data_IF_483364124905
#
_entry.id   IF_483364124905
#
_cell.length_a   1.000
_cell.length_b   1.000
_cell.length_c   1.000
_cell.angle_alpha   90.00
_cell.angle_beta   90.00
_cell.angle_gamma   90.00
#
_symmetry.space_group_name_H-M   'P 1'
#
loop_
_entity.id
_entity.type
_entity.pdbx_description
1 polymer ?
#
# COMPACT_ATOMS: atom_id res chain seq x y z
N UNK A 1 -26.81 -14.42 0.07
CA UNK A 1 -26.14 -13.07 0.64
C UNK A 1 -24.51 -13.31 1.30
N UNK A 2 -24.80 -14.14 1.91
CA UNK A 2 -23.43 -14.12 2.71
C UNK A 2 -22.03 -14.75 1.07
N UNK A 3 -22.27 -15.39 0.24
CA UNK A 3 -21.08 -15.41 -0.67
C UNK A 3 -20.95 -14.09 -1.34
N UNK A 4 -22.24 -13.05 -1.50
CA UNK A 4 -21.99 -11.77 -2.33
C UNK A 4 -20.99 -10.68 -0.64
N UNK A 5 -21.03 -10.92 0.18
CA UNK A 5 -20.39 -9.98 1.30
C UNK A 5 -19.14 -10.70 0.86
N UNK A 6 -18.96 -11.81 1.23
CA UNK A 6 -17.45 -12.42 1.57
C UNK A 6 -16.69 -12.43 -0.07
N UNK A 7 -17.16 -12.22 -1.30
CA UNK A 7 -16.70 -12.25 -2.00
C UNK A 7 -16.42 -10.49 -2.43
N UNK A 8 -16.57 -9.79 -1.70
CA UNK A 8 -16.79 -7.96 -2.42
C UNK A 8 -16.01 -7.26 -1.14
N UNK A 9 -16.45 -7.63 0.30
CA UNK A 9 -15.80 -7.00 1.65
C UNK A 9 -14.61 -8.41 2.34
N UNK A 10 -14.85 -9.18 2.02
CA UNK A 10 -13.98 -10.21 2.66
C UNK A 10 -14.69 -10.72 3.82
N UNK A 11 -15.45 -10.05 4.49
CA UNK A 11 -16.18 -10.99 5.61
C UNK A 11 -17.12 -9.36 5.88
N UNK A 12 -18.40 -9.78 7.26
CA UNK A 12 -19.63 -8.73 7.00
C UNK A 12 -18.68 -7.72 8.20
N UNK A 13 -17.53 -8.16 9.10
CA UNK A 13 -16.91 -7.06 9.69
C UNK A 13 -16.30 -5.86 8.26
N UNK A 14 -15.67 -6.75 7.45
CA UNK A 14 -15.11 -5.95 6.12
C UNK A 14 -16.17 -5.01 5.62
N UNK A 15 -17.26 -5.24 5.75
CA UNK A 15 -18.90 -4.52 5.20
C UNK A 15 -18.76 -3.38 6.00
N UNK A 16 -19.03 -3.56 7.17
CA UNK A 16 -19.17 -2.91 8.42
C UNK A 16 -18.04 -1.70 8.26
N UNK A 17 -17.19 -2.11 8.67
CA UNK A 17 -16.22 -1.48 8.44
C UNK A 17 -15.73 -0.24 6.69
N UNK A 18 -16.23 -1.01 5.99
CA UNK A 18 -16.33 -0.28 4.81
C UNK A 18 -17.90 1.13 4.69
N UNK A 19 -18.88 0.75 5.40
CA UNK A 19 -19.74 1.50 5.30
C UNK A 19 -18.85 2.99 6.85
N UNK A 20 -18.64 2.38 7.98
CA UNK A 20 -18.27 3.28 8.74
C UNK A 20 -17.12 4.64 7.98
N UNK A 21 -16.19 4.14 7.12
CA UNK A 21 -15.49 4.78 6.44
C UNK A 21 -16.10 5.48 5.40
N UNK A 22 -17.07 5.28 4.48
CA UNK A 22 -17.77 6.02 3.67
C UNK A 22 -18.83 6.70 4.32
N UNK A 23 -19.23 6.61 6.12
CA UNK A 23 -19.64 7.72 6.84
C UNK A 23 -18.86 8.32 7.02
N UNK A 24 -17.41 8.22 7.20
CA UNK A 24 -16.28 9.47 7.91
C UNK A 24 -16.27 10.47 6.84
N UNK A 25 -15.96 10.12 5.43
CA UNK A 25 -15.46 10.05 4.18
C UNK A 25 -16.67 11.43 4.04
N UNK A 26 -18.16 10.80 4.02
CA UNK A 26 -19.25 11.56 3.87
C UNK A 26 -19.06 12.78 5.37
N UNK A 27 -19.21 12.72 6.52
CA UNK A 27 -18.82 13.86 7.00
C UNK A 27 -17.81 14.71 7.14
N UNK A 28 -16.74 14.21 6.54
CA UNK A 28 -15.67 15.34 6.16
C UNK A 28 -14.26 14.38 7.26
N UNK A 29 -14.82 13.66 8.56
CA UNK A 29 -13.87 12.84 8.93
C UNK A 29 -12.21 12.95 8.50
N UNK A 30 -12.53 12.09 7.16
CA UNK A 30 -11.18 11.89 6.78
C UNK A 30 -10.47 13.18 6.25
N UNK A 31 -10.64 14.26 6.31
CA UNK A 31 -9.89 15.33 5.49
C UNK A 31 -8.55 15.44 6.28
N UNK A 32 -8.21 15.31 7.46
CA UNK A 32 -7.16 14.83 7.57
C UNK A 32 -6.09 13.71 6.99
N UNK A 33 -6.64 13.07 6.28
CA UNK A 33 -5.93 12.27 5.48
C UNK A 33 -6.08 12.17 3.90
N UNK A 34 -6.66 13.25 3.70
CA UNK A 34 -6.62 13.74 2.40
C UNK A 34 -5.09 14.68 2.10
N UNK A 35 -4.67 13.71 0.76
CA UNK A 35 -3.53 14.71 -0.17
C UNK A 35 -3.29 15.98 -0.15
N UNK A 36 -2.84 16.62 0.69
CA UNK A 36 -2.73 18.50 0.23
C UNK A 36 -1.20 18.62 -0.04
N UNK A 37 -0.45 18.00 -0.53
CA UNK A 37 0.91 18.47 -1.16
C UNK A 37 1.51 17.48 -2.01
N UNK A 38 1.40 17.73 -2.99
CA UNK A 38 1.62 16.56 -4.20
C UNK A 38 2.72 16.59 -4.53
N UNK A 39 3.33 17.88 -4.49
CA UNK A 39 4.61 18.25 -5.14
C UNK A 39 5.62 18.05 -4.22
N UNK A 40 5.49 18.09 -3.50
CA UNK A 40 6.63 17.87 -2.05
C UNK A 40 6.70 16.57 -1.16
N UNK A 41 5.51 15.62 -2.52
CA UNK A 41 5.91 14.10 -2.55
C UNK A 41 7.37 13.36 -3.08
N UNK A 42 8.07 13.00 -2.19
CA UNK A 42 9.82 12.62 -3.00
C UNK A 42 9.59 11.15 -2.72
N UNK A 43 8.36 10.33 -2.05
CA UNK A 43 8.82 8.87 -1.90
C UNK A 43 7.35 8.61 -1.37
N UNK A 44 7.15 7.14 -1.57
CA UNK A 44 5.66 6.35 -1.30
C UNK A 44 5.84 5.24 -0.93
N UNK A 45 5.14 5.45 0.27
CA UNK A 45 5.61 4.61 1.29
C UNK A 45 3.98 3.49 1.92
N UNK A 46 3.91 2.49 0.99
CA UNK A 46 2.94 1.69 1.57
C UNK A 46 2.93 1.42 3.03
N UNK A 47 1.64 1.25 3.51
CA UNK A 47 1.72 0.74 5.18
C UNK A 47 0.24 -0.32 4.90
N UNK A 48 0.79 -1.07 5.78
CA UNK A 48 -0.51 -2.40 6.24
C UNK A 48 -0.10 -2.91 7.74
N UNK A 49 -0.93 -3.69 8.18
CA UNK A 49 -0.11 -4.46 9.39
C UNK A 49 0.95 -5.42 9.61
N UNK A 50 0.84 -6.19 8.45
CA UNK A 50 1.78 -6.93 8.74
C UNK A 50 2.62 -7.41 7.68
N UNK A 51 3.02 -5.97 6.23
CA UNK A 51 3.87 -6.10 5.45
C UNK A 51 4.15 -7.22 4.35
N UNK A 52 2.82 -8.25 4.32
CA UNK A 52 2.91 -9.39 4.04
C UNK A 52 1.94 -9.60 2.76
N UNK A 53 1.18 -8.64 2.71
CA UNK A 53 -0.26 -8.96 1.85
C UNK A 53 -0.33 -7.91 0.70
N UNK A 54 -1.26 -6.82 1.16
CA UNK A 54 -1.24 -5.34 0.89
C UNK A 54 -0.68 -4.57 0.60
N UNK A 55 -0.16 -3.96 1.37
CA UNK A 55 1.67 -3.01 1.34
C UNK A 55 2.46 -3.69 0.72
N UNK A 56 2.74 -5.02 0.44
CA UNK A 56 3.63 -5.90 -0.23
C UNK A 56 3.08 -5.71 -1.37
N UNK A 57 1.43 -6.03 -2.11
CA UNK A 57 2.14 -5.84 -3.42
C UNK A 57 2.03 -4.65 -4.14
N UNK A 58 1.27 -3.87 -3.20
CA UNK A 58 1.53 -2.21 -3.56
C UNK A 58 2.86 -1.88 -3.74
N UNK A 59 3.82 -2.21 -2.98
CA UNK A 59 5.38 -1.53 -3.39
C UNK A 59 5.52 -1.80 -4.84
N UNK A 60 5.20 -3.64 -4.73
CA UNK A 60 5.60 -4.64 -6.22
C UNK A 60 5.32 -3.79 -7.65
N UNK A 61 3.84 -3.32 -7.27
CA UNK A 61 2.74 -3.15 -8.35
C UNK A 61 3.66 -1.82 -8.50
N UNK A 62 3.59 -0.63 -7.66
CA UNK A 62 4.60 0.65 -7.64
C UNK A 62 6.07 1.08 -8.13
N UNK A 63 6.36 -0.05 -8.16
CA UNK A 63 7.37 0.00 -9.19
C UNK A 63 7.42 -0.16 -10.50
N UNK A 64 6.66 -1.15 -10.55
CA UNK A 64 5.83 -1.18 -12.34
C UNK A 64 5.57 0.17 -12.98
N UNK A 65 5.63 1.85 -12.15
CA UNK A 65 4.96 2.52 -12.57
C UNK A 65 6.11 3.57 -11.96
N UNK A 66 7.35 2.96 -11.89
CA UNK A 66 8.87 4.00 -11.78
C UNK A 66 8.41 4.93 -10.51
N UNK A 67 8.01 4.58 -9.50
CA UNK A 67 7.71 5.44 -8.60
C UNK A 67 9.07 4.93 -7.31
N UNK A 68 9.37 5.86 -6.73
CA UNK A 68 10.27 5.91 -5.45
C UNK A 68 9.25 5.24 -4.58
N UNK A 69 9.42 3.96 -4.08
CA UNK A 69 8.73 3.22 -2.96
C UNK A 69 9.10 2.65 -1.72
N UNK A 70 9.30 2.48 -0.67
CA UNK A 70 8.95 1.99 0.40
C UNK A 70 7.61 1.05 0.96
N UNK A 71 7.98 -0.12 1.69
CA UNK A 71 6.52 -0.38 2.58
C UNK A 71 6.65 -0.73 3.88
N UNK A 72 6.17 -0.97 4.51
CA UNK A 72 6.24 -1.19 5.99
C UNK A 72 5.09 -1.89 6.94
N UNK A 73 4.94 -2.59 7.77
CA UNK A 73 3.68 -2.90 8.76
C UNK A 73 4.05 -2.72 9.77
N UNK A 74 2.99 -2.17 10.40
CA UNK A 74 2.40 -1.24 11.56
C UNK A 74 2.86 -2.73 12.75
N UNK A 75 2.80 -3.94 12.89
CA UNK A 75 2.58 -5.03 13.77
C UNK A 75 3.14 -6.15 13.08
N UNK A 76 5.05 -6.34 12.94
CA UNK A 76 4.98 -7.42 12.21
C UNK A 76 6.48 -7.01 12.25
N UNK A 77 7.94 -8.30 12.37
CA UNK A 77 9.45 -8.35 12.44
C UNK A 77 9.29 -8.18 11.40
N UNK A 78 10.41 -7.77 10.63
CA UNK A 78 11.61 -7.70 10.01
C UNK A 78 11.94 -8.61 9.34
N UNK A 79 11.93 -9.25 7.61
CA UNK A 79 12.22 -10.24 6.90
C UNK A 79 11.20 -11.27 7.22
N UNK A 80 10.08 -11.04 7.84
CA UNK A 80 8.81 -11.80 7.14
C UNK A 80 8.32 -12.20 6.17
N UNK A 81 8.19 -13.45 5.46
CA UNK A 81 7.76 -13.79 4.36
C UNK A 81 6.47 -13.54 3.99
N UNK A 82 6.10 -13.41 2.72
CA UNK A 82 4.55 -13.03 2.08
C UNK A 82 4.17 -14.56 2.54
N UNK A 83 2.80 -14.79 2.92
CA UNK A 83 2.60 -16.31 3.02
C UNK A 83 2.02 -16.76 1.53
N UNK A 84 1.92 -18.09 1.32
CA UNK A 84 1.72 -18.72 0.19
C UNK A 84 0.40 -18.71 -0.85
N UNK A 85 -0.64 -18.07 -0.44
CA UNK A 85 -1.76 -17.49 -0.40
C UNK A 85 -1.80 -16.07 -1.48
N UNK A 86 -0.66 -14.83 -0.97
CA UNK A 86 0.04 -13.94 -0.69
C UNK A 86 0.29 -14.29 -2.38
N UNK A 87 1.79 -15.18 -2.34
CA UNK A 87 2.71 -15.04 -3.39
C UNK A 87 1.32 -15.59 -4.59
N UNK A 88 0.51 -16.84 -3.97
CA UNK A 88 -0.33 -16.94 -5.31
C UNK A 88 -1.41 -16.12 -6.05
N UNK A 89 -1.78 -15.49 -5.36
CA UNK A 89 -2.69 -14.59 -5.50
C UNK A 89 -1.72 -13.23 -6.27
N UNK A 90 -0.66 -12.52 -5.86
CA UNK A 90 -0.19 -11.96 -6.73
C UNK A 90 0.81 -12.99 -7.74
N UNK A 91 1.29 -13.67 -8.27
CA UNK A 91 1.56 -14.23 -9.33
C UNK A 91 0.24 -14.21 -10.39
N UNK A 92 -0.81 -14.48 -10.20
CA UNK A 92 -1.74 -14.49 -10.99
C UNK A 92 -2.35 -13.37 -11.06
N UNK A 93 -1.85 -12.16 -10.47
CA UNK A 93 -1.66 -10.62 -11.10
C UNK A 93 -0.15 -9.81 -12.11
N UNK A 94 0.77 -11.21 -11.52
CA UNK A 94 1.92 -11.11 -12.58
C UNK A 94 2.45 -10.07 -11.90
N UNK A 95 2.98 -10.07 -10.32
CA UNK A 95 3.74 -9.86 -9.39
C UNK A 95 3.94 -11.00 -8.75
N UNK A 96 5.59 -11.38 -8.44
CA UNK A 96 6.43 -11.80 -7.77
C UNK A 96 6.64 -11.60 -6.08
N UNK A 97 5.81 -12.16 -4.86
CA UNK A 97 5.89 -11.91 -3.94
C UNK A 97 7.23 -12.49 -2.96
N UNK A 98 7.76 -13.21 -3.94
CA UNK A 98 8.30 -14.37 -2.65
C UNK A 98 9.94 -13.79 -2.40
N UNK A 99 10.43 -12.83 -2.95
CA UNK A 99 11.06 -11.74 -2.71
C UNK A 99 11.17 -10.95 -2.07
N UNK A 100 9.76 -10.51 -1.52
CA UNK A 100 9.61 -9.85 -0.84
C UNK A 100 9.60 -10.34 0.63
N UNK A 101 10.36 -8.96 1.71
CA UNK A 101 10.22 -9.39 2.73
C UNK A 101 9.81 -7.95 3.98
N UNK A 102 9.32 -8.15 4.77
CA UNK A 102 8.39 -7.68 5.59
C UNK A 102 9.41 -6.24 5.71
N UNK A 103 9.24 -4.98 6.43
CA UNK A 103 9.88 -4.50 7.19
C UNK A 103 8.80 -3.78 8.21
N UNK A 104 9.46 -4.16 9.61
CA UNK A 104 8.50 -3.58 10.95
C UNK A 104 8.45 -1.78 10.72
N UNK A 105 7.43 -1.42 11.41
CA UNK A 105 7.75 -0.01 12.05
C UNK A 105 9.09 0.84 12.60
N UNK A 106 9.89 0.05 13.83
CA UNK A 106 10.87 -0.02 14.43
C UNK A 106 12.16 0.02 13.99
N UNK A 107 12.29 -0.68 12.33
CA UNK A 107 13.27 -0.65 11.60
C UNK A 107 13.26 0.15 10.58
N UNK A 108 12.26 1.04 10.53
CA UNK A 108 11.65 1.49 9.11
C UNK A 108 12.40 3.31 9.40
N UNK A 109 13.14 3.59 8.52
CA UNK A 109 13.48 5.13 8.39
C UNK A 109 12.75 6.14 7.80
N UNK A 110 11.77 6.93 8.40
CA UNK A 110 11.12 7.69 7.87
C UNK A 110 11.80 9.18 7.12
N UNK A 111 11.62 9.46 5.95
CA UNK A 111 12.22 10.28 5.15
C UNK A 111 11.47 11.54 5.58
N UNK A 112 12.02 12.79 4.88
CA UNK A 112 11.16 13.91 4.30
C UNK A 112 10.46 13.57 3.13
N UNK A 113 9.49 14.51 2.96
CA UNK A 113 8.98 14.26 1.80
C UNK A 113 8.31 12.71 1.36
N UNK A 114 8.25 11.60 2.54
CA UNK A 114 7.32 10.66 2.77
C UNK A 114 5.68 10.74 2.53
N UNK A 115 5.28 10.22 1.25
CA UNK A 115 3.89 9.86 1.61
C UNK A 115 3.02 8.46 2.05
N UNK A 116 2.87 8.42 3.06
CA UNK A 116 2.79 7.19 3.81
C UNK A 116 0.79 6.77 3.31
N UNK A 117 0.84 5.76 2.63
CA UNK A 117 -0.34 5.30 1.88
C UNK A 117 -0.74 3.78 2.75
N UNK A 118 -2.35 3.93 3.57
CA UNK A 118 -2.59 3.35 4.09
C UNK A 118 -3.66 3.01 3.98
N UNK A 119 -4.09 1.36 4.56
CA UNK A 119 -5.30 0.56 3.71
C UNK A 119 -6.48 0.68 4.47
N UNK A 120 -6.59 1.55 5.39
CA UNK A 120 -7.76 1.33 6.51
C UNK A 120 -7.42 2.66 7.44
N UNK A 121 -8.55 2.67 7.91
CA UNK A 121 -8.94 4.28 8.51
C UNK A 121 -8.49 4.18 10.16
N UNK A 122 -7.54 3.22 10.78
CA UNK A 122 -7.32 2.58 11.72
C UNK A 122 -5.87 2.77 11.88
N UNK A 123 -5.32 2.33 10.82
CA UNK A 123 -3.69 2.41 10.08
C UNK A 123 -3.29 3.49 10.05
N UNK A 124 -4.25 5.20 9.08
CA UNK A 124 -3.99 6.10 9.12
C UNK A 124 -3.82 6.69 10.67
N UNK A 125 -4.78 6.59 12.05
CA UNK A 125 -4.66 7.11 12.75
C UNK A 125 -3.85 6.82 14.15
N UNK A 126 -3.56 5.39 13.84
CA UNK A 126 -1.99 4.93 14.32
C UNK A 126 -1.14 5.26 13.69
N UNK A 127 -0.89 5.74 12.57
CA UNK A 127 0.67 5.63 11.87
C UNK A 127 0.61 7.26 12.33
N UNK A 128 -0.34 8.19 12.13
CA UNK A 128 -0.16 9.62 12.62
C UNK A 128 0.07 9.90 14.31
N UNK A 129 -0.38 8.61 15.46
CA UNK A 129 -0.09 9.13 16.47
C UNK A 129 1.77 8.60 16.53
N UNK A 130 2.20 7.68 15.96
CA UNK A 130 4.07 7.43 16.29
C UNK A 130 4.71 8.00 14.94
N UNK A 131 4.19 9.25 14.18
CA UNK A 131 4.54 10.13 13.58
C UNK A 131 4.89 11.38 14.01
N UNK A 132 3.94 11.33 15.59
CA UNK A 132 3.76 12.76 16.28
C UNK A 132 3.56 13.83 15.57
N UNK A 133 4.26 14.85 15.91
CA UNK A 133 4.27 16.18 15.33
C UNK A 133 4.98 16.45 13.96
N UNK A 134 5.22 15.20 13.30
CA UNK A 134 5.90 15.54 11.56
C UNK A 134 4.97 16.06 10.54
N UNK A 135 4.96 17.32 10.31
CA UNK A 135 4.84 17.88 9.22
C UNK A 135 5.35 18.07 7.60
N UNK A 136 6.30 17.09 7.66
CA UNK A 136 7.49 16.70 6.23
C UNK A 136 6.67 15.73 5.76
N UNK A 137 6.35 15.01 6.15
CA UNK A 137 5.47 13.72 5.89
C UNK A 137 3.73 13.91 5.90
N UNK A 138 3.29 13.16 4.67
CA UNK A 138 1.75 12.98 4.77
C UNK A 138 1.49 11.69 4.77
N UNK A 139 0.08 11.23 5.09
CA UNK A 139 -0.43 10.12 5.57
C UNK A 139 -1.91 10.19 4.91
N UNK A 140 -2.26 9.22 3.66
CA UNK A 140 -3.01 8.99 3.20
C UNK A 140 -3.51 7.36 3.17
N UNK A 141 -5.05 7.55 2.37
CA UNK A 141 -5.79 6.29 2.47
C UNK A 141 -5.35 5.59 1.29
N UNK A 142 -5.10 5.14 0.66
CA UNK A 142 -4.76 4.21 -0.51
C UNK A 142 -6.19 4.00 -1.39
N UNK A 143 -7.52 3.85 -0.79
CA UNK A 143 -8.27 3.73 -1.41
C UNK A 143 -9.07 4.36 -1.59
N UNK A 144 -8.40 6.02 -1.49
CA UNK A 144 -9.38 7.26 -2.18
C UNK A 144 -9.01 7.03 -3.76
N UNK A 145 -8.09 6.29 -3.94
CA UNK A 145 -7.65 6.18 -5.75
C UNK A 145 -8.27 5.15 -6.36
N UNK A 146 -9.20 4.37 -5.62
CA UNK A 146 -9.79 3.38 -5.99
C UNK A 146 -11.48 4.15 -6.79
N UNK A 147 -11.67 3.38 -7.84
CA UNK A 147 -13.04 3.51 -8.81
C UNK A 147 -13.96 2.51 -8.69
N UNK A 148 -15.14 2.38 -8.14
CA UNK A 148 -14.98 3.83 -7.21
C UNK A 148 -14.43 3.60 -5.93
N UNK A 149 -13.92 4.91 -5.34
CA UNK A 149 -13.50 5.37 -3.95
C UNK A 149 -13.91 3.84 -3.06
N UNK A 150 -12.98 3.26 -2.02
CA UNK A 150 -12.89 2.81 -0.94
C UNK A 150 -12.48 2.64 0.04
N UNK A 151 -12.07 3.90 0.62
CA UNK A 151 -11.50 4.10 2.26
C UNK A 151 -11.01 3.03 2.85
N UNK A 152 -11.76 1.86 3.12
CA UNK A 152 -11.29 0.87 3.49
C UNK A 152 -10.74 -0.58 2.62
N UNK A 153 -9.97 -0.86 2.62
CA UNK A 153 -9.33 -2.02 2.13
C UNK A 153 -9.28 -2.95 3.03
N UNK A 154 -10.25 -4.12 3.40
CA UNK A 154 -10.21 -5.07 4.07
C UNK A 154 -8.92 -6.02 3.70
N UNK A 155 -8.33 -6.75 5.03
CA UNK A 155 -7.03 -7.73 4.73
C UNK A 155 -7.94 -8.75 4.42
N UNK A 156 -6.72 -9.59 3.14
CA UNK A 156 -7.23 -10.63 2.76
C UNK A 156 -6.74 -11.76 3.13
N UNK A 157 -5.84 -11.56 4.19
CA UNK A 157 -4.96 -12.78 4.87
C UNK A 157 -6.14 -13.82 5.69
N UNK A 158 -5.89 -14.72 5.69
CA UNK A 158 -6.86 -16.50 5.78
C UNK A 158 -8.19 -16.07 4.99
N UNK A 159 -8.58 -14.97 3.97
CA UNK A 159 -10.04 -15.18 3.45
C UNK A 159 -9.42 -16.33 2.06
N UNK A 160 -10.54 -15.72 1.38
CA UNK A 160 -10.59 -16.90 -0.32
C UNK A 160 -9.64 -15.97 -0.81
N UNK A 161 -9.44 -17.02 -1.96
CA UNK A 161 -8.40 -16.62 -2.88
C UNK A 161 -8.94 -15.54 -3.60
N UNK A 162 -10.55 -15.54 -4.42
CA UNK A 162 -11.37 -14.61 -5.16
C UNK A 162 -10.99 -13.67 -4.16
N UNK A 163 -11.57 -13.64 -2.68
CA UNK A 163 -11.12 -11.85 -2.05
C UNK A 163 -9.76 -11.29 -2.43
N UNK A 164 -8.74 -12.56 -2.30
CA UNK A 164 -7.55 -11.60 -2.30
C UNK A 164 -7.07 -11.50 -3.73
N UNK A 165 -7.61 -11.98 -4.85
CA UNK A 165 -7.74 -11.32 -6.18
C UNK A 165 -8.22 -10.11 -6.32
N UNK A 166 -9.45 -9.80 -5.67
CA UNK A 166 -10.51 -9.07 -5.54
C UNK A 166 -9.52 -7.68 -5.20
N UNK A 167 -8.89 -8.29 -3.81
CA UNK A 167 -8.41 -7.47 -2.75
C UNK A 167 -7.16 -6.55 -3.97
N UNK A 168 -6.46 -7.35 -4.02
CA UNK A 168 -5.16 -6.77 -5.21
C UNK A 168 -5.53 -6.57 -6.30
N UNK A 169 -6.94 -6.73 -7.06
CA UNK A 169 -6.88 -5.96 -8.35
C UNK A 169 -7.30 -4.25 -8.17
N UNK A 170 -7.99 -4.10 -6.59
CA UNK A 170 -8.45 -2.55 -6.68
C UNK A 170 -6.96 -1.99 -5.73
N UNK A 171 -6.21 -2.53 -4.99
CA UNK A 171 -4.59 -2.18 -4.69
C UNK A 171 -3.92 -1.80 -6.03
N UNK A 172 -3.86 -2.99 -7.32
CA UNK A 172 -3.32 -2.64 -8.27
C UNK A 172 -4.10 -0.98 -9.22
N UNK A 173 -5.42 -0.84 -9.12
CA UNK A 173 -5.61 0.48 -9.76
C UNK A 173 -5.87 1.20 -9.07
N UNK A 174 -5.98 1.35 -7.96
CA UNK A 174 -5.14 2.55 -7.00
C UNK A 174 -3.93 2.77 -6.95
N UNK A 175 -3.24 2.38 -7.26
CA UNK A 175 -1.52 2.26 -7.56
C UNK A 175 -1.35 2.95 -8.48
N UNK A 176 -2.05 2.81 -9.85
CA UNK A 176 -2.22 3.34 -10.96
C UNK A 176 -2.53 4.43 -11.49
N UNK A 177 -3.82 4.95 -10.83
CA UNK A 177 -3.96 6.46 -9.91
C UNK A 177 -3.56 6.86 -9.70
N UNK A 178 -2.82 6.82 -8.43
CA UNK A 178 -1.71 7.49 -7.90
C UNK A 178 -0.51 7.77 -8.01
N UNK A 179 -0.59 6.74 -9.51
CA UNK A 179 1.01 7.23 -10.11
C UNK A 179 0.94 7.88 -11.21
N UNK A 180 -0.53 8.27 -11.79
CA UNK A 180 -0.61 9.56 -12.59
C UNK A 180 -0.78 11.18 -11.56
N UNK A 181 -1.12 10.72 -10.46
CA UNK A 181 -0.73 11.96 -9.62
C UNK A 181 -0.11 12.71 -8.81
N UNK A 182 1.05 11.69 -9.02
CA UNK A 182 2.34 11.36 -8.82
C UNK A 182 3.45 11.61 -9.35
N UNK A 183 4.27 12.45 -10.54
CA UNK A 183 5.10 12.95 -11.24
C UNK A 183 6.33 12.93 -10.68
N UNK A 184 6.25 13.54 -9.46
CA UNK A 184 7.66 14.43 -9.03
C UNK A 184 7.98 12.55 -8.01
N UNK A 185 7.04 11.93 -7.75
CA UNK A 185 7.73 11.03 -6.89
C UNK A 185 8.22 9.70 -7.46
N UNK A 186 8.73 9.95 -8.78
CA UNK A 186 9.33 8.70 -9.88
C UNK A 186 10.73 8.58 -9.32
N UNK A 187 11.62 7.23 -9.54
CA UNK A 187 13.20 7.64 -9.56
C UNK A 187 13.20 8.53 -10.77
N UNK A 188 14.36 8.85 -10.61
CA UNK A 188 15.01 9.91 -11.96
C UNK A 188 15.90 9.05 -12.66
N UNK A 189 15.49 9.66 -13.98
CA UNK A 189 16.30 8.18 -15.07
C UNK A 189 17.80 7.94 -14.95
N UNK A 190 18.37 9.00 -14.14
CA UNK A 190 20.08 9.06 -14.03
C UNK A 190 20.24 7.17 -13.10
N UNK A 191 19.13 7.57 -12.01
CA UNK A 191 19.48 6.27 -11.01
C UNK A 191 18.74 4.99 -11.51
N UNK A 192 18.50 4.85 -12.54
CA UNK A 192 17.75 3.74 -13.08
C UNK A 192 18.70 3.38 -13.94
N UNK A 193 19.51 4.11 -14.46
CA UNK A 193 20.73 3.16 -15.44
C UNK A 193 21.66 3.19 -14.53
N UNK A 194 22.46 3.76 -13.40
CA UNK A 194 23.13 3.25 -12.50
C UNK A 194 22.56 1.90 -12.25
N UNK A 195 21.56 1.65 -11.51
CA UNK A 195 21.12 0.19 -10.80
C UNK A 195 21.25 -0.28 -12.18
N UNK A 196 20.69 -0.49 -12.87
CA UNK A 196 21.08 -1.77 -14.01
C UNK A 196 22.12 -1.82 -14.65
N UNK A 197 23.13 -0.93 -14.76
CA UNK A 197 24.83 -0.84 -14.70
C UNK A 197 25.02 -2.23 -13.96
N UNK A 198 24.50 -1.76 -12.07
CA UNK A 198 25.38 -2.68 -11.33
C UNK A 198 25.22 -3.85 -11.08
N UNK A 199 23.48 -4.73 -11.73
CA UNK A 199 22.71 -5.67 -11.86
C UNK A 199 23.47 -5.95 -13.23
N UNK A 200 24.09 -5.74 -14.12
CA UNK A 200 24.41 -6.48 -15.12
C UNK A 200 25.79 -6.62 -14.98
N UNK A 201 26.83 -6.27 -13.69
CA UNK A 201 27.99 -6.29 -13.62
C UNK A 201 28.00 -7.36 -12.62
N UNK A 202 26.78 -7.87 -11.50
CA UNK A 202 26.27 -8.79 -10.65
C UNK A 202 26.44 -10.26 -11.76
N UNK A 203 25.82 -10.00 -12.77
CA UNK A 203 25.36 -11.09 -13.31
C UNK A 203 26.38 -11.76 -14.38
N UNK A 204 27.96 -11.31 -14.30
CA UNK A 204 28.76 -11.90 -15.14
C UNK A 204 29.85 -11.90 -14.29
N UNK A 205 30.30 -11.61 -12.77
CA UNK A 205 30.97 -11.79 -12.04
C UNK A 205 30.27 -13.36 -11.23
#
# INVERSE_FOLDING_TARGET
MKNWIDSRYGTWRGLLRALLAHAELATGRLRPFALHRREAVQRVVFVCHGNICRSAFAHHEALRHDLNVASLGLSTSTGGRSPAQAIAGASRAGIDLQVHRATSWPDFKVQSGDLFLVMEVRQAHELRRRLGNRQDVQVCLLGMWCKPVMPHLHDPYKLSDHYFDRCFKRVRQAVASLAADLPNARVPVAQKSAAASSEKALRHA
#
